data_IF_757260994038
#
_entry.id   IF_757260994038
#
_cell.length_a   1.000
_cell.length_b   1.000
_cell.length_c   1.000
_cell.angle_alpha   90.00
_cell.angle_beta   90.00
_cell.angle_gamma   90.00
#
_symmetry.space_group_name_H-M   'P 1'
#
loop_
_entity.id
_entity.type
_entity.pdbx_description
1 polymer ?
#
# COMPACT_ATOMS: atom_id res chain seq x y z
N UNK A 1 0.90 10.08 -16.13
CA UNK A 1 -0.21 11.17 -15.84
C UNK A 1 -0.93 10.24 -14.96
N UNK A 2 -1.08 11.10 -13.50
CA UNK A 2 -2.48 10.69 -12.89
C UNK A 2 -3.63 11.59 -13.49
N UNK A 3 -5.04 11.22 -13.48
CA UNK A 3 -6.01 11.66 -14.25
C UNK A 3 -6.03 13.08 -13.69
N UNK A 4 -5.51 13.63 -13.27
CA UNK A 4 -5.43 15.45 -12.65
C UNK A 4 -4.05 16.29 -12.82
N UNK A 5 -3.27 15.31 -13.61
CA UNK A 5 -2.51 16.55 -14.40
C UNK A 5 -0.66 15.70 -13.75
N UNK A 6 0.09 16.46 -14.37
CA UNK A 6 1.55 15.50 -13.98
C UNK A 6 2.32 16.47 -12.80
N UNK A 7 2.24 15.56 -12.11
CA UNK A 7 3.24 15.54 -10.82
C UNK A 7 4.81 15.66 -10.75
N UNK A 8 5.62 16.03 -9.92
CA UNK A 8 6.93 15.65 -10.05
C UNK A 8 6.57 14.09 -9.05
N UNK A 9 8.39 13.55 -8.77
CA UNK A 9 8.15 12.06 -8.72
C UNK A 9 8.13 12.14 -6.94
N UNK A 10 8.44 12.80 -5.97
CA UNK A 10 8.70 13.42 -4.76
C UNK A 10 6.97 13.18 -4.68
N UNK A 11 5.50 14.46 -5.12
CA UNK A 11 3.93 14.07 -5.05
C UNK A 11 3.89 12.87 -5.50
N UNK A 12 4.12 11.94 -6.36
CA UNK A 12 3.86 10.48 -6.41
C UNK A 12 3.89 9.91 -5.47
N UNK A 13 5.27 10.24 -4.99
CA UNK A 13 5.98 8.93 -4.22
C UNK A 13 5.02 9.24 -2.47
N UNK A 14 5.16 10.50 -2.46
CA UNK A 14 4.38 10.87 -1.17
C UNK A 14 2.38 10.66 -0.91
N UNK A 15 1.76 10.32 -2.13
CA UNK A 15 0.36 10.47 -2.71
C UNK A 15 0.40 8.45 -2.26
N UNK A 16 1.38 7.85 -2.75
CA UNK A 16 1.30 6.26 -3.39
C UNK A 16 1.44 6.15 -1.90
N UNK A 17 2.42 6.36 -1.10
CA UNK A 17 2.66 6.08 0.78
C UNK A 17 1.57 6.50 1.02
N UNK A 18 0.58 7.72 1.00
CA UNK A 18 -0.26 7.79 2.21
C UNK A 18 -1.63 6.94 1.24
N UNK A 19 -2.45 6.77 0.21
CA UNK A 19 -2.85 5.74 -0.19
C UNK A 19 -2.33 4.56 0.26
N UNK A 20 -1.19 3.97 0.62
CA UNK A 20 -1.33 2.36 0.82
C UNK A 20 -0.81 2.27 2.27
N UNK A 21 -0.54 3.29 2.61
CA UNK A 21 -0.09 3.06 4.20
C UNK A 21 1.27 2.69 4.33
N UNK A 22 2.37 3.07 3.07
CA UNK A 22 3.86 2.65 3.04
C UNK A 22 4.33 3.93 3.58
N UNK A 23 5.42 2.99 4.21
CA UNK A 23 6.40 4.19 4.29
C UNK A 23 7.74 4.49 3.16
N UNK A 24 7.09 6.18 2.89
CA UNK A 24 7.57 6.42 1.87
C UNK A 24 9.56 6.79 1.78
N UNK A 25 10.22 6.29 2.73
CA UNK A 25 11.72 6.01 2.60
C UNK A 25 11.67 4.16 2.69
N UNK A 26 10.86 3.46 2.57
CA UNK A 26 11.04 2.60 1.90
C UNK A 26 10.59 2.50 0.27
N UNK A 27 10.00 3.55 -0.20
CA UNK A 27 9.24 2.91 -1.68
C UNK A 27 10.66 4.06 -2.59
N UNK A 28 11.62 4.78 -1.56
CA UNK A 28 12.37 5.25 -1.86
C UNK A 28 13.52 5.12 -2.05
N UNK A 29 13.76 3.89 -0.96
CA UNK A 29 14.74 3.23 -0.89
C UNK A 29 14.49 1.68 -1.90
N UNK A 30 13.49 1.66 -2.11
CA UNK A 30 13.18 0.38 -3.67
C UNK A 30 13.85 1.04 -4.79
N UNK A 31 12.99 2.33 -4.98
CA UNK A 31 13.52 2.70 -6.17
C UNK A 31 14.96 3.04 -7.08
N UNK A 32 15.66 3.14 -5.50
CA UNK A 32 16.93 3.03 -5.55
C UNK A 32 17.79 2.34 -5.90
N UNK A 33 17.69 1.10 -5.01
CA UNK A 33 17.58 -0.36 -5.13
C UNK A 33 17.52 -0.80 -6.52
N UNK A 34 16.52 -0.69 -7.10
CA UNK A 34 15.84 -1.28 -8.69
C UNK A 34 16.43 -0.64 -9.67
N UNK A 35 16.78 0.68 -9.83
CA UNK A 35 17.08 1.39 -10.85
C UNK A 35 17.87 2.94 -10.78
N UNK A 36 18.20 3.03 -9.32
CA UNK A 36 19.10 4.43 -8.75
C UNK A 36 18.42 5.42 -9.58
N UNK A 37 17.16 5.54 -9.10
CA UNK A 37 16.71 6.80 -9.42
C UNK A 37 16.37 8.19 -8.70
N UNK A 38 17.13 7.75 -7.32
CA UNK A 38 16.83 8.55 -6.52
C UNK A 38 18.40 9.60 -6.43
N UNK A 39 19.42 8.57 -6.18
CA UNK A 39 21.08 9.57 -6.75
C UNK A 39 20.75 9.74 -8.62
N UNK A 40 20.63 8.74 -9.67
CA UNK A 40 20.77 9.26 -10.83
C UNK A 40 19.51 9.63 -11.85
N UNK A 41 19.82 8.79 -12.72
CA UNK A 41 18.65 8.99 -13.66
C UNK A 41 18.41 7.56 -14.48
N UNK A 42 17.43 7.34 -15.25
CA UNK A 42 16.86 6.38 -15.77
C UNK A 42 18.40 6.26 -16.72
N UNK A 43 18.60 4.63 -17.24
CA UNK A 43 19.69 4.88 -18.30
C UNK A 43 19.09 4.05 -19.33
N UNK A 44 17.54 3.67 -19.47
CA UNK A 44 16.83 3.69 -20.58
C UNK A 44 15.55 4.07 -20.31
N UNK A 45 14.52 4.32 -21.65
CA UNK A 45 12.97 3.79 -21.72
C UNK A 45 12.00 3.09 -20.68
N UNK A 46 12.64 2.07 -20.62
CA UNK A 46 11.99 0.66 -20.27
C UNK A 46 12.34 0.67 -18.41
N UNK A 47 13.41 1.38 -18.05
CA UNK A 47 13.56 2.07 -16.49
C UNK A 47 13.21 3.01 -16.34
N UNK A 48 12.34 3.92 -17.25
CA UNK A 48 11.79 4.64 -16.78
C UNK A 48 10.10 4.22 -16.98
N UNK A 49 9.71 3.73 -17.84
CA UNK A 49 8.14 3.46 -17.94
C UNK A 49 8.47 2.06 -16.81
N UNK A 50 9.21 1.78 -16.45
CA UNK A 50 9.02 0.35 -15.29
C UNK A 50 10.33 0.43 -14.13
N UNK A 51 10.35 1.28 -13.43
CA UNK A 51 11.25 1.83 -12.66
C UNK A 51 11.66 0.81 -11.10
N UNK A 52 10.62 -0.33 -11.02
CA UNK A 52 10.86 -1.05 -9.98
C UNK A 52 10.90 -2.24 -10.57
N UNK A 53 10.81 -2.46 -11.66
CA UNK A 53 11.45 -3.30 -12.51
C UNK A 53 10.16 -4.39 -13.01
N UNK A 54 9.29 -4.38 -12.76
CA UNK A 54 7.87 -5.34 -12.97
C UNK A 54 7.20 -4.73 -14.37
N UNK A 55 7.51 -5.71 -15.22
CA UNK A 55 7.04 -5.38 -16.73
C UNK A 55 5.86 -6.31 -17.09
N UNK A 56 4.87 -5.17 -16.49
CA UNK A 56 3.55 -5.19 -17.33
C UNK A 56 2.91 -3.68 -17.75
N UNK A 57 2.39 -3.89 -18.73
CA UNK A 57 1.87 -2.91 -19.78
C UNK A 57 0.69 -1.92 -18.53
N UNK A 58 0.59 -2.78 -17.63
CA UNK A 58 -0.90 -2.52 -16.42
C UNK A 58 -0.21 -1.86 -15.52
N UNK A 59 0.74 -1.66 -15.34
CA UNK A 59 1.79 -1.09 -14.27
C UNK A 59 2.74 -0.14 -14.86
N UNK A 60 2.90 0.43 -15.97
CA UNK A 60 3.43 1.18 -16.40
C UNK A 60 3.44 2.94 -16.16
N UNK A 61 4.57 2.95 -15.60
CA UNK A 61 4.74 4.98 -14.88
C UNK A 61 4.73 4.15 -13.23
N UNK A 62 5.75 5.63 -12.57
CA UNK A 62 6.13 5.71 -11.15
C UNK A 62 5.09 5.53 -10.46
N UNK A 63 3.86 6.25 -10.48
CA UNK A 63 2.72 5.64 -9.56
C UNK A 63 2.37 4.00 -9.82
N UNK A 64 1.93 4.16 -11.03
CA UNK A 64 1.36 1.85 -11.19
C UNK A 64 2.75 1.28 -10.23
N UNK A 65 4.25 1.54 -10.59
CA UNK A 65 4.80 0.24 -10.37
C UNK A 65 5.16 0.23 -8.26
N UNK A 66 5.00 2.13 -7.51
CA UNK A 66 4.83 2.11 -6.48
C UNK A 66 3.59 1.10 -5.52
N UNK A 67 2.29 1.97 -6.09
CA UNK A 67 1.37 1.13 -5.66
C UNK A 67 1.30 -0.19 -5.75
N UNK A 68 1.77 -0.80 -7.10
CA UNK A 68 1.81 -2.65 -6.97
C UNK A 68 2.92 -2.51 -5.94
N UNK A 69 4.17 -1.76 -5.61
CA UNK A 69 5.05 -2.44 -4.56
C UNK A 69 4.51 -2.65 -3.17
N UNK A 70 3.88 -1.28 -2.97
CA UNK A 70 3.10 -1.40 -1.80
C UNK A 70 2.01 -2.43 -1.70
N UNK A 71 1.50 -2.97 -2.70
CA UNK A 71 0.71 -4.34 -3.00
C UNK A 71 1.23 -5.27 -2.09
N UNK A 72 2.19 -6.05 -2.92
CA UNK A 72 2.91 -6.83 -2.97
C UNK A 72 3.81 -7.09 -1.34
N UNK A 73 4.28 -5.93 -0.77
CA UNK A 73 4.30 -5.67 0.65
C UNK A 73 3.78 -5.78 1.63
N UNK A 74 2.29 -5.48 1.54
CA UNK A 74 1.18 -5.54 2.21
C UNK A 74 0.49 -7.41 1.94
N UNK A 75 0.94 -7.87 1.10
CA UNK A 75 0.62 -9.38 0.92
C UNK A 75 1.36 -10.00 2.06
N UNK A 76 2.76 -9.89 1.89
CA UNK A 76 3.79 -10.34 2.45
C UNK A 76 3.49 -10.31 4.23
N UNK A 77 3.64 -8.62 4.01
CA UNK A 77 3.30 -8.18 5.55
C UNK A 77 2.02 -8.99 6.72
N UNK A 78 0.97 -9.31 6.12
CA UNK A 78 -0.11 -9.66 6.43
C UNK A 78 -0.36 -10.77 6.44
N UNK A 79 0.12 -11.43 5.16
CA UNK A 79 0.08 -12.90 5.21
C UNK A 79 1.24 -13.23 5.65
N UNK A 80 1.98 -13.40 6.06
CA UNK A 80 2.88 -13.41 7.17
C UNK A 80 2.15 -13.30 8.71
N UNK A 81 2.05 -12.63 9.10
CA UNK A 81 1.14 -12.28 10.31
C UNK A 81 -0.15 -13.12 10.71
N UNK A 82 -0.91 -13.53 9.68
CA UNK A 82 -2.00 -14.60 9.60
C UNK A 82 -1.07 -15.95 9.02
N UNK A 83 -0.46 -16.15 9.08
CA UNK A 83 -0.06 -17.70 8.79
C UNK A 83 -0.18 -18.25 7.05
N UNK A 84 -1.42 -17.34 6.52
CA UNK A 84 -1.09 -17.25 4.95
C UNK A 84 -0.37 -17.32 4.14
N UNK A 85 1.07 -16.81 4.23
CA UNK A 85 2.20 -16.46 3.47
C UNK A 85 3.82 -16.83 4.35
N UNK A 86 3.78 -18.55 4.37
CA UNK A 86 4.50 -19.46 5.12
C UNK A 86 5.65 -19.42 4.04
N UNK A 87 5.48 -19.42 2.58
CA UNK A 87 6.63 -19.71 1.34
C UNK A 87 6.54 -18.69 0.42
N UNK A 88 7.28 -18.22 -0.66
CA UNK A 88 7.54 -17.46 -1.82
C UNK A 88 7.94 -18.61 -2.76
N UNK A 89 7.17 -17.76 -3.46
CA UNK A 89 7.93 -18.83 -4.87
C UNK A 89 8.75 -17.62 -5.78
N UNK A 90 9.67 -17.77 -6.15
CA UNK A 90 10.73 -16.86 -7.04
C UNK A 90 10.24 -16.92 -8.66
N UNK A 91 10.82 -15.86 -9.43
CA UNK A 91 10.43 -15.84 -10.68
C UNK A 91 10.23 -17.12 -11.65
N UNK A 92 11.69 -18.04 -11.15
CA UNK A 92 12.10 -19.31 -12.01
C UNK A 92 11.28 -20.45 -11.09
N UNK A 93 10.09 -20.08 -10.23
CA UNK A 93 9.52 -21.30 -9.87
C UNK A 93 10.34 -21.50 -8.64
N UNK A 94 11.08 -21.37 -8.44
CA UNK A 94 11.57 -22.07 -6.92
C UNK A 94 10.96 -21.65 -5.88
N UNK A 95 10.17 -22.30 -4.88
CA UNK A 95 9.46 -22.37 -3.46
C UNK A 95 10.38 -22.45 -2.35
N UNK A 96 10.98 -21.12 -1.89
CA UNK A 96 11.49 -20.83 -0.28
C UNK A 96 10.65 -20.84 0.74
N UNK A 97 11.16 -21.79 1.70
CA UNK A 97 10.44 -21.81 3.22
C UNK A 97 10.59 -20.32 3.86
N UNK A 98 9.77 -19.41 4.42
CA UNK A 98 10.40 -18.39 5.13
C UNK A 98 10.64 -19.02 6.61
N UNK A 99 11.86 -18.81 7.28
CA UNK A 99 12.61 -18.87 8.83
C UNK A 99 11.21 -17.96 9.47
N UNK A 100 10.89 -19.21 10.39
CA UNK A 100 9.73 -18.83 10.99
C UNK A 100 10.52 -17.85 12.47
N UNK A 101 11.46 -17.34 12.33
CA UNK A 101 12.10 -16.10 13.00
C UNK A 101 12.45 -14.67 12.50
N UNK A 102 11.65 -14.88 11.34
CA UNK A 102 11.34 -13.40 10.54
C UNK A 102 10.20 -12.59 11.22
N UNK A 103 10.81 -11.31 11.31
CA UNK A 103 9.64 -10.30 11.61
C UNK A 103 8.71 -9.96 9.79
N UNK A 104 7.33 -9.49 10.54
CA UNK A 104 6.77 -9.01 9.52
C UNK A 104 6.89 -8.26 8.03
N UNK A 105 7.95 -7.23 8.37
CA UNK A 105 8.80 -6.37 7.28
C UNK A 105 9.46 -7.56 6.54
N UNK A 106 10.57 -8.39 7.12
CA UNK A 106 10.98 -9.05 6.48
C UNK A 106 10.72 -10.02 5.46
N UNK A 107 9.83 -10.25 5.88
CA UNK A 107 8.91 -11.72 5.45
C UNK A 107 7.95 -10.98 3.73
N UNK A 108 7.72 -9.36 4.15
CA UNK A 108 7.04 -8.26 3.34
C UNK A 108 8.21 -8.25 2.06
N UNK A 109 9.12 -7.79 2.69
CA UNK A 109 10.53 -7.65 1.11
C UNK A 109 10.67 -9.30 0.75
N UNK A 110 10.84 -10.46 1.21
CA UNK A 110 11.57 -11.46 0.99
C UNK A 110 10.31 -12.00 -0.31
N UNK A 111 8.91 -11.49 0.39
CA UNK A 111 7.02 -11.54 -0.85
C UNK A 111 7.92 -10.66 -1.98
N UNK A 112 8.01 -9.18 -1.81
CA UNK A 112 8.21 -8.70 -2.94
C UNK A 112 9.23 -9.07 -4.02
N UNK A 113 10.27 -9.10 -3.26
CA UNK A 113 11.74 -9.69 -4.18
C UNK A 113 11.49 -10.97 -4.99
N UNK A 114 10.91 -11.91 -4.34
CA UNK A 114 10.33 -12.93 -5.18
C UNK A 114 9.29 -12.86 -6.40
N UNK A 115 8.73 -11.81 -6.00
CA UNK A 115 8.07 -11.52 -7.79
C UNK A 115 8.56 -10.66 -8.65
N UNK A 116 10.04 -10.48 -8.04
CA UNK A 116 11.00 -10.02 -9.14
C UNK A 116 12.05 -10.71 -9.46
N UNK A 117 12.56 -11.35 -8.89
CA UNK A 117 13.57 -12.28 -9.17
C UNK A 117 13.54 -13.73 -8.92
N UNK A 118 14.57 -14.02 -10.19
CA UNK A 118 14.79 -15.44 -9.84
C UNK A 118 15.62 -16.04 -8.31
N UNK A 119 15.63 -16.68 -7.53
CA UNK A 119 16.05 -17.46 -6.59
C UNK A 119 17.58 -17.41 -5.91
N UNK A 120 19.17 -17.02 -7.36
CA UNK A 120 19.77 -16.44 -6.70
C UNK A 120 19.96 -14.90 -6.54
N UNK A 121 18.95 -13.88 -7.27
CA UNK A 121 18.70 -12.75 -7.25
C UNK A 121 18.21 -12.64 -6.25
N UNK A 122 17.71 -12.89 -5.54
CA UNK A 122 16.43 -13.11 -4.37
C UNK A 122 17.38 -13.14 -3.56
N UNK A 123 17.91 -13.91 -3.00
CA UNK A 123 19.26 -14.65 -1.96
C UNK A 123 20.19 -13.05 -1.39
N UNK A 124 20.31 -13.16 -2.81
CA UNK A 124 21.57 -11.61 -2.93
C UNK A 124 20.72 -10.42 -2.61
N UNK A 125 19.22 -10.12 -2.82
CA UNK A 125 18.89 -8.65 -2.35
C UNK A 125 18.25 -8.73 -1.24
N UNK A 126 18.60 -10.29 -0.28
CA UNK A 126 18.18 -10.19 1.40
C UNK A 126 19.20 -10.39 2.25
N UNK A 127 20.10 -11.34 1.26
CA UNK A 127 21.46 -11.95 2.51
C UNK A 127 22.61 -11.60 2.05
N UNK A 128 23.19 -10.72 1.14
CA UNK A 128 24.80 -10.93 0.77
C UNK A 128 24.56 -9.37 1.48
N UNK A 129 26.13 -8.96 1.86
CA UNK A 129 26.83 -7.73 2.03
C UNK A 129 26.27 -6.44 1.34
N UNK A 130 26.03 -6.30 0.48
CA UNK A 130 25.24 -5.43 -0.83
C UNK A 130 23.64 -5.65 -0.97
N UNK A 131 23.22 -6.07 0.02
CA UNK A 131 21.38 -6.11 0.34
C UNK A 131 20.99 -4.65 0.30
N UNK A 132 19.58 -5.06 0.33
CA UNK A 132 18.64 -3.97 0.64
C UNK A 132 18.67 -3.19 1.70
N UNK A 133 18.95 -4.29 2.97
CA UNK A 133 18.73 -3.15 3.79
C UNK A 133 20.11 -2.34 4.47
N UNK A 134 20.93 -3.00 3.76
CA UNK A 134 22.26 -2.51 3.66
C UNK A 134 22.11 -0.51 2.74
N UNK A 135 21.62 -0.78 1.43
CA UNK A 135 21.48 0.11 0.86
C UNK A 135 20.39 1.49 1.61
N UNK A 136 19.31 0.65 2.37
CA UNK A 136 18.24 1.45 3.37
C UNK A 136 19.06 1.93 4.49
N UNK A 137 20.13 1.71 5.15
CA UNK A 137 21.08 2.34 6.06
C UNK A 137 21.39 2.80 5.51
N UNK A 138 22.53 2.94 4.51
CA UNK A 138 23.21 4.46 4.28
C UNK A 138 22.13 5.32 3.82
N UNK A 139 21.03 4.95 3.58
CA UNK A 139 19.97 6.09 3.03
C UNK A 139 19.13 6.98 3.76
N UNK A 140 18.48 6.20 5.31
CA UNK A 140 17.85 6.66 6.06
C UNK A 140 18.28 6.09 7.29
N UNK A 141 19.12 5.67 7.64
CA UNK A 141 19.83 5.18 8.97
C UNK A 141 19.41 3.49 9.27
N UNK A 142 19.62 3.36 10.63
CA UNK A 142 19.20 1.79 11.07
C UNK A 142 17.46 2.33 10.95
N UNK A 143 16.96 0.87 10.46
CA UNK A 143 15.26 0.93 10.45
C UNK A 143 14.85 0.37 11.96
N UNK A 144 16.02 -0.65 12.72
CA UNK A 144 15.45 -0.84 14.02
C UNK A 144 15.95 -0.42 14.97
N UNK A 145 16.15 1.11 14.79
CA UNK A 145 16.17 1.97 16.16
C UNK A 145 14.82 2.84 15.84
N UNK A 146 14.68 3.36 14.61
CA UNK A 146 13.17 4.12 14.58
C UNK A 146 12.32 2.98 15.24
N UNK A 147 12.24 1.61 14.34
CA UNK A 147 10.88 0.86 15.02
C UNK A 147 10.99 0.29 16.11
N UNK A 148 12.09 0.42 16.94
CA UNK A 148 12.03 0.53 19.09
C UNK A 148 11.83 1.77 19.02
N UNK A 149 11.34 3.17 18.67
CA UNK A 149 10.74 4.45 19.17
C UNK A 149 9.20 4.31 18.54
N UNK A 150 8.72 3.19 17.68
CA UNK A 150 7.61 3.67 16.84
C UNK A 150 6.64 2.57 17.63
N UNK A 151 7.26 1.24 17.99
CA UNK A 151 6.40 0.00 18.72
C UNK A 151 6.09 0.39 20.28
N UNK A 152 4.47 -0.28 20.78
CA UNK A 152 4.12 -1.13 19.66
C UNK A 152 3.23 -0.23 18.52
N UNK A 153 3.34 -0.93 17.32
CA UNK A 153 3.11 -0.46 15.87
C UNK A 153 1.25 0.10 15.76
N UNK A 154 1.00 -0.88 16.91
CA UNK A 154 -0.59 -0.40 17.54
C UNK A 154 -0.52 -0.35 19.00
N UNK A 155 -1.28 1.20 19.40
CA UNK A 155 -1.05 1.22 20.75
C UNK A 155 -2.00 0.09 21.29
N UNK A 156 -1.13 -0.47 22.73
CA UNK A 156 -2.22 -1.69 22.85
C UNK A 156 -3.30 -1.39 23.62
N UNK A 157 -3.96 -0.38 23.64
CA UNK A 157 -5.12 -0.02 23.82
C UNK A 157 -6.25 0.19 22.82
N UNK A 158 -5.69 0.09 21.22
CA UNK A 158 -6.39 0.54 20.53
C UNK A 158 -8.04 -0.71 20.11
N UNK A 159 -8.95 0.36 20.57
CA UNK A 159 -10.08 -0.22 20.21
C UNK A 159 -10.73 0.38 19.02
N UNK A 160 -11.41 -0.64 18.23
CA UNK A 160 -12.13 -0.51 17.42
C UNK A 160 -13.59 0.77 17.60
N UNK A 161 -13.43 1.64 16.68
CA UNK A 161 -14.77 2.74 17.16
C UNK A 161 -15.92 1.75 16.54
N UNK A 162 -16.79 2.47 17.16
CA UNK A 162 -18.07 2.25 16.96
C UNK A 162 -18.79 2.22 15.49
N UNK A 163 -18.71 1.65 14.44
CA UNK A 163 -19.19 1.70 13.20
C UNK A 163 -20.74 1.87 12.70
N UNK A 164 -21.32 2.82 12.16
CA UNK A 164 -22.79 2.73 11.80
C UNK A 164 -22.56 2.39 10.14
N UNK A 165 -23.29 2.30 9.91
CA UNK A 165 -23.68 2.01 8.23
C UNK A 165 -23.70 3.26 7.61
N UNK A 166 -23.20 3.55 6.63
CA UNK A 166 -22.82 4.89 5.86
C UNK A 166 -24.27 5.42 5.19
N UNK A 167 -25.38 5.28 5.70
CA UNK A 167 -26.37 5.59 5.43
C UNK A 167 -27.61 5.72 6.56
N UNK A 168 -28.48 6.90 6.56
CA UNK A 168 -29.89 7.05 7.52
C UNK A 168 -30.24 5.96 8.02
N UNK A 169 -30.27 5.91 9.71
CA UNK A 169 -31.12 4.49 9.92
C UNK A 169 -32.72 4.13 9.16
N UNK A 170 -33.03 3.13 9.12
CA UNK A 170 -34.22 2.06 8.71
C UNK A 170 -34.00 2.42 7.29
N UNK A 171 -33.21 2.94 6.18
CA UNK A 171 -32.90 2.70 4.90
C UNK A 171 -32.55 1.01 4.72
N UNK A 172 -32.81 0.49 3.41
CA UNK A 172 -31.79 -0.96 2.83
C UNK A 172 -30.87 -0.74 1.64
N UNK A 173 -30.00 -0.81 2.08
CA UNK A 173 -28.77 -0.36 1.01
C UNK A 173 -28.41 -2.03 0.28
N UNK A 174 -28.21 -2.01 -0.93
CA UNK A 174 -27.49 -3.61 -1.37
C UNK A 174 -25.78 -3.65 -1.56
N UNK A 175 -25.39 -4.30 -0.89
CA UNK A 175 -23.74 -4.76 -0.99
C UNK A 175 -24.06 -5.14 -1.92
N UNK A 176 -23.00 -4.40 -2.84
CA UNK A 176 -23.06 -4.36 -4.39
C UNK A 176 -21.53 -5.31 -4.59
N UNK A 177 -20.10 -4.54 -3.98
CA UNK A 177 -19.25 -5.40 -4.29
C UNK A 177 -18.51 -4.97 -2.97
N UNK A 178 -17.06 -6.12 -3.04
CA UNK A 178 -15.88 -6.28 -2.04
C UNK A 178 -15.76 -7.44 -0.92
N UNK A 179 -14.71 -7.44 -0.36
CA UNK A 179 -13.90 -6.27 -0.13
C UNK A 179 -13.18 -6.52 -1.65
N UNK A 180 -12.49 -4.66 -1.72
CA UNK A 180 -11.73 -4.26 -3.37
C UNK A 180 -10.81 -3.72 -2.84
N UNK A 181 -9.74 -3.20 -3.92
CA UNK A 181 -8.91 -2.00 -3.69
C UNK A 181 -9.35 -0.52 -3.31
N UNK A 182 -8.88 0.30 -2.63
CA UNK A 182 -9.30 1.13 -2.47
C UNK A 182 -9.10 2.34 -3.39
N UNK A 183 -7.84 2.58 -3.95
CA UNK A 183 -7.38 3.67 -4.57
C UNK A 183 -7.09 3.09 -6.55
N UNK A 184 -7.02 1.54 -6.53
CA UNK A 184 -6.42 1.17 -8.09
C UNK A 184 -6.73 -0.25 -7.83
N UNK A 185 -7.11 -0.76 -8.30
CA UNK A 185 -6.41 -2.50 -8.73
C UNK A 185 -5.58 -3.27 -7.98
N UNK A 186 -4.78 -2.41 -7.45
CA UNK A 186 -3.06 -2.68 -7.04
C UNK A 186 -2.71 -1.95 -5.30
N UNK A 187 -4.07 -1.03 -5.00
CA UNK A 187 -3.78 -0.37 -3.61
C UNK A 187 -4.70 -1.80 -2.96
N UNK A 188 -4.35 -1.05 -1.09
CA UNK A 188 -5.17 -2.15 0.24
C UNK A 188 -6.23 -2.41 -0.50
N UNK A 189 -6.09 -3.61 -0.31
CA UNK A 189 -8.09 -4.12 -0.09
C UNK A 189 -8.73 -4.02 1.03
N UNK A 190 -9.62 -2.76 1.15
CA UNK A 190 -10.28 -2.12 2.05
C UNK A 190 -11.60 -1.75 1.96
N UNK A 191 -12.09 -2.00 0.62
CA UNK A 191 -13.11 -0.93 0.25
C UNK A 191 -14.68 -1.68 0.27
N UNK A 192 -15.45 -1.60 0.39
CA UNK A 192 -16.81 -2.35 0.09
C UNK A 192 -18.04 -1.11 -1.16
N UNK A 193 -18.77 -1.87 -1.23
CA UNK A 193 -19.35 -1.05 -2.32
C UNK A 193 -21.04 -1.26 -1.91
N UNK A 194 -21.76 -0.17 -1.49
CA UNK A 194 -23.01 0.05 -1.14
C UNK A 194 -23.71 0.67 -1.90
N UNK A 195 -25.12 0.35 -2.34
CA UNK A 195 -25.50 0.93 -3.15
C UNK A 195 -27.24 0.89 -2.80
N UNK A 196 -27.90 2.42 -2.49
CA UNK A 196 -29.45 2.60 -2.25
C UNK A 196 -29.99 1.58 -3.15
N UNK A 197 -31.16 0.80 -2.62
CA UNK A 197 -32.43 0.76 -2.85
C UNK A 197 -33.25 1.58 -3.85
N UNK A 198 -33.15 1.51 -5.34
CA UNK A 198 -33.49 2.46 -6.20
C UNK A 198 -33.64 1.55 -7.44
N UNK A 199 -35.21 2.03 -8.20
CA UNK A 199 -35.40 1.38 -9.40
C UNK A 199 -34.38 1.67 -10.40
N UNK A 200 -33.76 2.93 -10.54
CA UNK A 200 -32.89 3.24 -11.45
C UNK A 200 -31.19 2.79 -11.08
N UNK A 201 -30.68 2.21 -12.25
CA UNK A 201 -29.80 1.78 -12.37
C UNK A 201 -28.50 2.22 -13.27
N UNK A 202 -27.34 2.05 -12.90
CA UNK A 202 -26.00 3.29 -13.55
C UNK A 202 -25.74 4.55 -12.77
N UNK A 203 -25.10 5.05 -14.05
CA UNK A 203 -24.27 6.78 -12.95
C UNK A 203 -25.61 7.88 -13.00
N UNK A 204 -26.53 8.10 -12.30
CA UNK A 204 -27.78 8.84 -11.75
C UNK A 204 -27.38 9.60 -10.54
N UNK A 205 -27.77 10.83 -11.04
CA UNK A 205 -27.91 11.72 -9.11
C UNK A 205 -29.09 11.14 -8.49
N UNK A 206 -28.38 9.82 -7.42
CA UNK A 206 -29.36 10.26 -6.21
C UNK A 206 -29.90 10.96 -5.35
N UNK A 207 -31.25 11.52 -4.89
CA UNK A 207 -31.80 12.16 -3.74
C UNK A 207 -31.17 11.38 -2.36
N UNK A 208 -30.48 10.08 -2.45
CA UNK A 208 -30.13 9.23 -0.58
C UNK A 208 -28.94 10.02 -0.45
N UNK A 209 -28.96 10.62 0.78
CA UNK A 209 -27.63 10.91 1.26
C UNK A 209 -26.65 9.19 2.16
N UNK A 210 -25.62 9.76 1.59
CA UNK A 210 -24.29 9.15 2.09
C UNK A 210 -23.99 10.02 3.83
N UNK A 211 -23.71 9.53 5.05
CA UNK A 211 -23.65 9.76 6.14
C UNK A 211 -22.22 8.97 6.53
N UNK A 212 -21.60 9.46 7.37
CA UNK A 212 -20.16 9.08 8.16
C UNK A 212 -20.72 8.58 9.31
N UNK A 213 -19.86 7.05 8.95
CA UNK A 213 -19.55 5.76 9.28
C UNK A 213 -19.62 6.30 11.29
N UNK A 214 -19.18 7.47 10.74
CA UNK A 214 -18.55 7.36 12.95
C UNK A 214 -18.36 9.10 13.09
N UNK A 215 -18.26 9.46 14.28
CA UNK A 215 -17.88 11.12 14.57
C UNK A 215 -16.57 11.17 14.00
N UNK A 216 -15.49 11.99 13.28
CA UNK A 216 -14.54 12.32 12.70
C UNK A 216 -14.08 13.39 12.26
N UNK A 217 -13.13 13.94 12.31
CA UNK A 217 -12.38 15.15 11.28
C UNK A 217 -12.24 14.62 10.05
N UNK A 218 -12.89 15.63 8.67
CA UNK A 218 -12.25 15.46 7.63
C UNK A 218 -10.92 16.16 6.97
N UNK A 219 -10.01 14.96 6.87
CA UNK A 219 -8.69 15.94 6.34
C UNK A 219 -8.28 15.58 5.22
N UNK A 220 -9.42 14.92 4.42
CA UNK A 220 -8.72 15.58 2.67
C UNK A 220 -10.58 15.23 2.30
N UNK A 221 -10.69 16.02 0.94
CA UNK A 221 -11.81 15.84 0.06
C UNK A 221 -11.24 16.07 -1.27
N UNK A 222 -12.29 15.79 -1.96
CA UNK A 222 -11.88 15.26 -3.96
C UNK A 222 -12.91 15.32 -4.48
N UNK A 223 -13.15 15.18 -5.29
CA UNK A 223 -14.49 14.94 -6.40
C UNK A 223 -15.00 13.51 -6.20
N UNK A 224 -16.03 13.32 -5.81
CA UNK A 224 -16.08 11.81 -5.20
C UNK A 224 -15.87 11.39 -4.02
N UNK A 225 -14.97 11.99 -2.96
CA UNK A 225 -13.85 11.61 -2.23
C UNK A 225 -14.40 12.50 -0.56
N UNK A 226 -14.25 11.89 0.39
CA UNK A 226 -14.36 12.18 1.59
C UNK A 226 -13.17 11.35 2.55
N UNK A 227 -12.34 11.71 3.26
CA UNK A 227 -11.71 11.39 3.95
C UNK A 227 -11.38 11.38 5.01
N UNK A 228 -12.13 10.62 6.54
CA UNK A 228 -12.42 10.65 7.76
C UNK A 228 -11.57 10.41 8.54
N UNK A 229 -10.64 10.99 9.46
CA UNK A 229 -10.01 10.72 10.35
C UNK A 229 -10.64 10.21 11.79
N UNK A 230 -10.65 9.32 12.26
CA UNK A 230 -11.75 9.08 13.17
C UNK A 230 -11.09 9.09 14.91
N UNK A 231 -9.56 9.14 15.37
CA UNK A 231 -9.25 9.63 16.17
C UNK A 231 -8.99 10.94 16.31
N UNK A 232 -8.78 12.02 15.00
CA UNK A 232 -8.95 13.28 15.49
C UNK A 232 -7.24 13.85 15.63
N UNK A 233 -6.33 13.23 15.71
CA UNK A 233 -5.32 13.46 15.15
C UNK A 233 -4.56 14.30 14.06
N UNK A 234 -5.70 14.42 12.93
CA UNK A 234 -5.56 14.76 11.63
C UNK A 234 -4.40 14.54 10.87
N UNK A 235 -3.85 13.44 11.15
CA UNK A 235 -2.84 12.40 10.04
C UNK A 235 -3.93 11.01 9.67
N UNK A 236 -4.20 10.67 8.20
CA UNK A 236 -4.43 9.64 7.50
C UNK A 236 -3.85 8.25 7.16
N UNK A 237 -2.37 8.67 8.33
CA UNK A 237 -1.34 7.38 8.62
C UNK A 237 -1.15 7.24 10.09
N UNK A 238 -2.08 7.67 10.28
CA UNK A 238 -2.29 7.03 12.32
C UNK A 238 -3.68 6.20 12.48
N UNK A 239 -3.80 5.69 13.51
CA UNK A 239 -5.07 5.57 14.13
C UNK A 239 -6.33 4.92 12.92
N UNK A 240 -7.15 5.21 13.43
CA UNK A 240 -8.25 4.75 11.99
C UNK A 240 -8.56 5.80 11.26
N UNK A 241 -8.67 5.48 9.49
CA UNK A 241 -9.02 6.31 8.66
C UNK A 241 -10.24 5.48 7.87
N UNK A 242 -11.32 6.22 7.34
CA UNK A 242 -12.22 6.13 6.48
C UNK A 242 -12.74 6.74 5.66
#
# INVERSE_FOLDING_TARGET
PMEDGTYDAARVIQRVAIENSCNPRLLIALLEYQSGWVTGQPKSIAEADYPLGYLSLDYKGLYKQLSWACQQLSIGYYGWRDGSVLEVTTRDGQRVRLSPRLNAGTAALSYYFARLYDQPRWAQALYSSENFLTLYSRMFGDPWVRAQMVEPLFPPFIVQPELQLPFPPGQTWALTGGPHAVWSANSVIGAIDLAPNEDQRGCYTTEKWVTAVAPGRVVRTGPGLVVVDLDGDGYEQTGWVI
#
